data_IF_098379414173
#
_entry.id   IF_098379414173
#
_cell.length_a   1.000
_cell.length_b   1.000
_cell.length_c   1.000
_cell.angle_alpha   90.00
_cell.angle_beta   90.00
_cell.angle_gamma   90.00
#
_symmetry.space_group_name_H-M   'P 1'
#
loop_
_entity.id
_entity.type
_entity.pdbx_description
1 polymer ?
#
# COMPACT_ATOMS: atom_id res chain seq x y z
N UNK A 1 26.32 -50.22 -24.16
CA UNK A 1 25.97 -48.53 -25.11
C UNK A 1 25.65 -47.80 -24.31
N UNK A 2 24.62 -47.90 -22.98
CA UNK A 2 23.98 -47.09 -22.84
C UNK A 2 24.18 -46.28 -21.58
N UNK A 3 25.66 -46.14 -21.28
CA UNK A 3 26.18 -45.83 -20.26
C UNK A 3 26.93 -44.31 -21.23
N UNK A 4 27.51 -44.59 -22.79
CA UNK A 4 28.36 -43.76 -23.44
C UNK A 4 27.44 -42.81 -24.18
N UNK A 5 25.94 -43.16 -24.18
CA UNK A 5 25.10 -42.20 -24.62
C UNK A 5 25.00 -40.94 -23.47
N UNK A 6 24.64 -41.48 -22.19
CA UNK A 6 24.53 -40.52 -20.51
C UNK A 6 25.79 -39.59 -20.21
N UNK A 7 26.77 -40.05 -21.26
CA UNK A 7 28.45 -38.94 -20.49
C UNK A 7 28.59 -38.63 -21.81
N UNK A 8 27.72 -39.06 -23.63
CA UNK A 8 27.98 -37.60 -24.04
C UNK A 8 26.97 -36.53 -23.99
N UNK A 9 25.84 -36.88 -23.49
CA UNK A 9 24.66 -36.09 -23.19
C UNK A 9 25.06 -34.86 -21.81
N UNK A 10 25.51 -35.50 -21.28
CA UNK A 10 25.68 -34.76 -20.01
C UNK A 10 26.80 -33.45 -20.32
N UNK A 11 28.30 -34.25 -21.55
CA UNK A 11 29.19 -32.95 -21.60
C UNK A 11 28.46 -32.11 -22.72
N UNK A 12 27.61 -32.33 -23.30
CA UNK A 12 26.52 -32.18 -24.34
C UNK A 12 25.95 -30.31 -23.63
N UNK A 13 25.13 -30.87 -22.42
CA UNK A 13 24.49 -30.40 -21.44
C UNK A 13 25.39 -29.02 -21.09
N UNK A 14 26.72 -29.26 -20.17
CA UNK A 14 27.58 -28.66 -19.65
C UNK A 14 28.18 -27.21 -20.83
N UNK A 15 28.53 -27.79 -21.96
CA UNK A 15 29.29 -26.68 -23.12
C UNK A 15 27.95 -25.89 -23.32
N UNK A 16 26.23 -25.93 -22.97
CA UNK A 16 25.45 -24.94 -23.39
C UNK A 16 25.38 -24.26 -22.57
N UNK A 17 25.62 -24.03 -21.41
CA UNK A 17 25.57 -23.87 -19.90
C UNK A 17 26.55 -22.25 -20.16
N UNK A 18 27.54 -21.65 -20.52
CA UNK A 18 28.54 -21.04 -20.51
C UNK A 18 28.27 -20.14 -21.50
N UNK A 19 27.04 -19.71 -22.31
CA UNK A 19 26.86 -18.90 -23.63
C UNK A 19 25.69 -17.64 -22.71
N UNK A 20 25.96 -17.27 -21.03
CA UNK A 20 25.23 -16.43 -20.72
C UNK A 20 26.04 -15.15 -20.05
N UNK A 21 27.21 -14.77 -20.69
CA UNK A 21 27.95 -13.31 -20.74
C UNK A 21 27.40 -12.71 -21.84
N UNK A 22 26.79 -11.97 -21.24
CA UNK A 22 26.14 -10.77 -22.31
C UNK A 22 26.52 -9.83 -21.36
N UNK A 23 27.79 -9.17 -22.22
CA UNK A 23 28.62 -8.05 -22.01
C UNK A 23 27.82 -6.80 -21.70
N UNK A 24 27.38 -6.23 -20.74
CA UNK A 24 26.05 -5.07 -20.61
C UNK A 24 27.28 -4.35 -20.93
N UNK A 25 27.48 -3.12 -21.94
CA UNK A 25 28.53 -2.08 -21.76
C UNK A 25 27.65 -0.89 -20.73
N UNK A 26 29.83 -1.04 -20.25
CA UNK A 26 30.11 0.25 -18.88
C UNK A 26 29.79 1.21 -19.98
N UNK A 27 28.69 2.01 -20.02
CA UNK A 27 29.04 3.69 -20.33
C UNK A 27 28.15 4.37 -19.79
N UNK A 28 28.89 5.09 -18.59
CA UNK A 28 27.15 6.23 -18.13
C UNK A 28 28.99 6.28 -16.47
N UNK A 29 29.51 7.58 -16.66
CA UNK A 29 28.81 9.39 -16.66
C UNK A 29 28.51 9.69 -15.25
N UNK A 30 28.95 10.15 -14.49
CA UNK A 30 28.82 10.54 -13.32
C UNK A 30 27.85 11.29 -13.21
N UNK A 31 27.11 10.76 -12.46
CA UNK A 31 25.59 11.59 -11.96
C UNK A 31 25.78 12.10 -10.89
N UNK A 32 25.49 13.06 -10.23
CA UNK A 32 25.81 13.66 -8.65
C UNK A 32 24.73 12.77 -7.69
N UNK A 33 25.61 12.63 -6.72
CA UNK A 33 24.89 12.28 -5.36
C UNK A 33 23.99 13.59 -5.38
N UNK A 34 22.43 12.79 -5.43
CA UNK A 34 21.27 13.73 -5.14
C UNK A 34 20.95 13.53 -3.62
N UNK A 35 21.51 14.48 -2.52
CA UNK A 35 21.68 14.45 -1.25
C UNK A 35 19.46 13.59 -0.82
N UNK A 36 19.88 13.17 -0.36
CA UNK A 36 17.98 12.35 0.06
C UNK A 36 17.67 13.31 0.98
N UNK A 37 16.81 14.95 1.06
CA UNK A 37 16.40 15.60 1.33
C UNK A 37 15.67 15.12 2.99
N UNK A 38 15.84 14.94 4.20
CA UNK A 38 14.53 14.27 4.73
C UNK A 38 13.23 14.50 4.43
N UNK A 39 12.55 14.04 4.28
CA UNK A 39 11.33 13.99 3.64
C UNK A 39 10.53 14.17 5.17
N UNK A 40 10.63 15.67 5.22
CA UNK A 40 9.38 16.25 6.60
C UNK A 40 8.02 15.88 6.21
N UNK A 41 7.65 14.95 6.89
CA UNK A 41 6.08 14.88 7.49
C UNK A 41 4.88 15.89 7.77
N UNK A 42 4.58 16.72 6.42
CA UNK A 42 3.96 17.87 6.49
C UNK A 42 2.75 17.95 7.63
N UNK A 43 2.22 18.50 8.57
CA UNK A 43 1.57 18.31 9.81
C UNK A 43 0.10 17.87 9.13
N UNK A 44 -0.84 16.59 9.94
CA UNK A 44 -1.85 16.25 9.52
C UNK A 44 -2.78 17.98 9.72
N UNK A 45 -3.29 18.44 8.79
CA UNK A 45 -4.01 20.02 8.48
C UNK A 45 -5.28 19.24 9.55
N UNK A 46 -5.81 19.83 10.37
CA UNK A 46 -6.47 19.81 11.56
C UNK A 46 -7.92 20.05 10.76
N UNK A 47 -8.91 19.31 10.37
CA UNK A 47 -10.22 19.62 9.52
C UNK A 47 -11.46 19.78 10.71
N UNK A 48 -12.23 20.52 10.40
CA UNK A 48 -13.59 20.79 11.39
C UNK A 48 -14.33 19.24 11.36
N UNK A 49 -14.83 18.32 12.38
CA UNK A 49 -15.09 17.22 12.67
C UNK A 49 -16.40 17.24 11.91
N UNK A 50 -16.65 16.23 11.24
CA UNK A 50 -18.33 16.47 10.05
C UNK A 50 -17.52 16.86 8.71
N UNK A 51 -16.33 16.89 8.37
CA UNK A 51 -16.25 17.66 6.97
C UNK A 51 -16.65 16.67 6.01
N UNK A 52 -17.10 16.47 5.16
CA UNK A 52 -17.15 16.15 3.84
C UNK A 52 -16.40 16.56 3.14
N UNK A 53 -15.22 17.16 2.72
CA UNK A 53 -14.33 18.10 2.08
C UNK A 53 -13.27 17.00 2.46
N UNK A 54 -12.38 16.37 1.13
CA UNK A 54 -11.23 15.58 1.16
C UNK A 54 -9.92 16.67 1.56
N UNK A 55 -9.60 16.54 2.54
CA UNK A 55 -7.86 17.28 2.92
C UNK A 55 -6.98 16.30 2.16
N UNK A 56 -5.44 16.72 2.15
CA UNK A 56 -4.82 16.73 1.55
C UNK A 56 -3.90 15.03 2.26
N UNK A 57 -3.44 14.18 1.44
CA UNK A 57 -3.16 13.28 1.77
C UNK A 57 -1.62 13.27 1.45
N UNK A 58 -0.70 12.29 2.06
CA UNK A 58 1.02 11.81 2.23
C UNK A 58 1.12 10.76 1.41
N UNK A 59 2.23 10.97 0.43
CA UNK A 59 2.85 9.91 0.02
C UNK A 59 3.92 8.84 0.95
N UNK A 60 3.71 8.03 1.15
CA UNK A 60 4.55 6.90 2.00
C UNK A 60 6.04 7.22 1.57
N UNK A 61 7.16 7.12 2.60
CA UNK A 61 8.43 6.92 2.32
C UNK A 61 8.64 5.87 1.33
N UNK A 62 9.65 5.87 0.18
CA UNK A 62 10.20 5.01 -0.97
C UNK A 62 10.45 3.60 -0.45
N UNK A 63 9.49 2.39 -0.73
CA UNK A 63 10.04 0.86 -0.25
C UNK A 63 8.88 1.33 1.01
N UNK A 64 8.29 2.05 1.36
CA UNK A 64 7.10 1.57 2.81
C UNK A 64 5.86 1.81 2.44
N UNK A 65 5.46 1.58 1.14
CA UNK A 65 4.41 1.91 0.75
C UNK A 65 2.84 0.65 0.50
N UNK A 66 1.83 1.17 1.29
CA UNK A 66 0.44 -0.04 1.71
C UNK A 66 -0.43 0.46 0.73
N UNK A 67 -1.31 -0.72 0.62
CA UNK A 67 -2.37 -0.36 -0.36
C UNK A 67 -3.44 -0.62 0.79
N UNK A 68 -4.67 0.18 0.39
CA UNK A 68 -6.23 -0.15 0.72
C UNK A 68 -7.26 -0.47 -0.69
N UNK A 69 -8.50 -1.42 -0.34
CA UNK A 69 -9.23 -1.82 -0.99
C UNK A 69 -10.98 -0.75 -0.28
N UNK A 70 -11.51 0.09 -0.94
CA UNK A 70 -12.85 0.51 -0.39
C UNK A 70 -13.54 -0.35 -1.30
N UNK A 71 -15.01 -0.96 -1.40
CA UNK A 71 -15.57 -1.56 -2.25
C UNK A 71 -16.65 -1.53 -1.43
N UNK A 72 -17.90 -1.82 -2.34
CA UNK A 72 -19.58 -1.87 -1.54
C UNK A 72 -19.65 -3.08 -0.47
N UNK A 73 -19.96 -3.19 0.70
CA UNK A 73 -20.58 -4.35 1.23
C UNK A 73 -21.32 -5.13 0.97
N UNK A 74 -21.21 -6.20 0.57
CA UNK A 74 -22.21 -7.24 0.37
C UNK A 74 -22.44 -8.49 1.33
N UNK A 75 -23.43 -8.24 1.49
CA UNK A 75 -25.06 -8.26 0.79
C UNK A 75 -26.28 -6.77 1.18
N UNK A 76 -25.28 -6.26 2.09
CA UNK A 76 -26.25 -4.61 2.44
C UNK A 76 -25.58 -4.01 1.47
N UNK A 77 -27.10 -2.94 0.40
CA UNK A 77 -26.45 -1.98 -0.15
C UNK A 77 -25.93 -0.83 0.13
N UNK A 78 -26.02 -0.98 1.36
CA UNK A 78 -26.15 0.36 2.45
C UNK A 78 -24.46 0.52 3.18
N UNK A 79 -23.82 -0.29 2.91
CA UNK A 79 -22.88 -0.97 3.91
C UNK A 79 -21.41 -0.81 2.93
N UNK A 80 -20.46 -0.38 2.86
CA UNK A 80 -19.15 -0.84 2.75
C UNK A 80 -17.90 -1.08 3.35
N UNK A 81 -17.22 -2.13 2.65
CA UNK A 81 -15.88 -2.38 3.26
C UNK A 81 -13.95 -1.44 3.45
N UNK A 82 -14.17 -1.56 4.01
CA UNK A 82 -12.21 -0.88 4.03
C UNK A 82 -11.46 -2.29 4.28
N UNK A 83 -10.94 -2.72 3.30
CA UNK A 83 -9.53 -3.80 3.46
C UNK A 83 -8.24 -3.57 3.49
N UNK A 84 -7.22 -3.66 4.06
CA UNK A 84 -6.02 -3.51 4.19
C UNK A 84 -5.16 -4.68 3.10
N UNK A 85 -4.69 -4.11 2.08
CA UNK A 85 -4.20 -4.91 0.91
C UNK A 85 -2.51 -5.31 0.92
N UNK A 86 -2.15 -4.74 1.84
CA UNK A 86 -0.50 -5.23 1.97
C UNK A 86 -0.26 -3.86 1.32
N UNK A 87 1.71 -4.35 1.35
CA UNK A 87 2.81 -3.67 0.38
C UNK A 87 3.95 -3.78 0.84
N UNK A 88 4.93 -3.22 0.45
CA UNK A 88 6.22 -3.31 0.97
C UNK A 88 6.79 -2.29 2.33
N UNK A 89 5.78 -2.15 2.56
CA UNK A 89 5.85 -1.49 4.06
C UNK A 89 5.39 -2.00 5.25
N UNK A 90 4.53 -3.06 4.96
CA UNK A 90 3.63 -3.67 5.87
C UNK A 90 3.94 -4.08 7.03
N UNK A 91 5.47 -4.71 6.96
CA UNK A 91 6.08 -5.24 8.57
C UNK A 91 6.70 -3.78 9.15
N UNK A 92 6.75 -2.57 8.66
CA UNK A 92 7.25 -1.55 9.21
C UNK A 92 6.24 -0.76 10.06
N UNK A 93 4.77 -0.89 10.20
CA UNK A 93 3.21 -0.45 9.83
C UNK A 93 3.47 -0.79 11.69
N UNK A 94 2.91 0.36 12.39
CA UNK A 94 2.53 0.46 14.20
C UNK A 94 1.00 -1.07 13.61
N UNK A 95 0.64 -1.50 15.35
CA UNK A 95 0.04 -2.60 15.48
C UNK A 95 -1.29 -2.08 15.25
N UNK A 96 -1.74 -0.58 14.87
CA UNK A 96 -2.99 -0.24 14.56
C UNK A 96 -3.25 0.88 13.07
N UNK A 97 -3.81 0.54 12.18
CA UNK A 97 -4.29 1.77 11.03
C UNK A 97 -5.46 2.30 11.47
N UNK A 98 -5.29 3.71 11.65
CA UNK A 98 -6.95 4.51 11.71
C UNK A 98 -7.66 4.70 10.93
N UNK A 99 -8.60 4.60 11.00
CA UNK A 99 -9.89 4.74 9.88
C UNK A 99 -10.36 5.68 10.62
N UNK A 100 -10.72 6.61 10.00
CA UNK A 100 -11.92 7.51 10.24
C UNK A 100 -12.99 7.69 8.93
N UNK A 101 -13.98 7.51 9.42
CA UNK A 101 -15.20 7.97 8.56
C UNK A 101 -16.03 8.76 8.84
N UNK A 102 -16.49 9.83 7.82
CA UNK A 102 -17.36 10.61 8.12
C UNK A 102 -18.80 10.40 6.89
N UNK A 103 -19.88 10.00 7.82
CA UNK A 103 -21.24 9.76 7.19
C UNK A 103 -22.10 11.36 6.56
N UNK A 104 -22.59 10.77 5.63
CA UNK A 104 -23.13 11.91 4.64
C UNK A 104 -24.14 12.43 6.31
N UNK A 105 -24.49 11.59 7.07
CA UNK A 105 -25.41 12.24 8.36
C UNK A 105 -24.51 13.04 9.10
N UNK A 106 -22.57 13.25 9.03
CA UNK A 106 -22.45 13.91 9.72
C UNK A 106 -21.71 12.92 10.63
N UNK A 107 -21.91 12.17 10.63
CA UNK A 107 -21.70 11.34 12.40
C UNK A 107 -20.03 10.47 11.90
N UNK A 108 -19.50 10.59 12.70
CA UNK A 108 -18.06 10.33 12.83
C UNK A 108 -17.49 8.24 13.12
N UNK A 109 -17.71 7.76 12.25
CA UNK A 109 -16.87 6.56 12.82
C UNK A 109 -15.75 6.12 12.60
N UNK A 110 -15.07 5.94 14.04
CA UNK A 110 -13.54 5.23 14.08
C UNK A 110 -13.38 4.14 14.47
N UNK A 111 -12.83 3.51 13.37
CA UNK A 111 -12.60 2.24 13.14
C UNK A 111 -10.53 1.89 13.21
N UNK A 112 -9.95 0.73 13.49
CA UNK A 112 -8.76 0.31 13.18
C UNK A 112 -8.84 -1.00 12.79
N UNK A 113 -7.58 -1.12 11.58
CA UNK A 113 -7.03 -2.44 11.01
C UNK A 113 -6.22 -2.77 11.47
N UNK A 114 -6.07 -4.24 11.67
CA UNK A 114 -4.58 -4.69 12.09
C UNK A 114 -3.49 -4.69 10.55
N UNK A 115 -2.16 -4.73 10.43
CA UNK A 115 -1.60 -4.61 9.28
C UNK A 115 -1.23 -6.35 9.11
N UNK A 116 -2.35 -6.32 8.48
CA UNK A 116 -2.16 -7.81 8.38
C UNK A 116 -3.37 -8.12 7.03
N UNK A 117 -2.79 -8.30 5.53
CA UNK A 117 -3.10 -8.68 4.63
C UNK A 117 -5.02 -9.68 4.56
N UNK A 118 -5.99 -8.40 4.68
CA UNK A 118 -7.17 -9.18 4.33
C UNK A 118 -7.91 -8.73 5.56
N UNK A 119 -7.30 -7.83 6.44
CA UNK A 119 -7.96 -7.36 7.60
C UNK A 119 -9.22 -6.63 7.23
N UNK A 120 -9.79 -6.20 7.89
CA UNK A 120 -11.48 -5.71 6.96
C UNK A 120 -12.17 -5.40 8.07
N UNK A 121 -12.54 -3.99 7.60
CA UNK A 121 -13.70 -3.20 8.54
C UNK A 121 -14.86 -3.08 7.61
N UNK A 122 -16.17 -3.11 8.63
CA UNK A 122 -17.40 -3.01 7.28
C UNK A 122 -17.87 -1.58 8.44
N UNK A 123 -17.93 -0.46 7.46
CA UNK A 123 -18.78 0.62 7.50
C UNK A 123 -20.29 0.41 6.99
N UNK A 124 -21.27 0.01 8.86
CA UNK A 124 -22.69 0.30 8.41
C UNK A 124 -23.31 1.45 7.82
N UNK A 125 -24.55 1.31 7.38
CA UNK A 125 -25.81 2.66 7.40
C UNK A 125 -24.96 3.67 6.77
N UNK A 126 -23.90 3.73 5.34
CA UNK A 126 -23.13 4.56 5.04
C UNK A 126 -23.99 5.14 3.92
N UNK A 127 -24.98 4.95 3.94
CA UNK A 127 -26.23 5.66 2.49
C UNK A 127 -25.30 6.94 2.18
N UNK A 128 -25.32 7.41 0.57
CA UNK A 128 -24.98 8.89 0.47
C UNK A 128 -23.17 9.18 0.40
N UNK A 129 -22.91 10.10 0.54
CA UNK A 129 -21.45 10.36 0.72
C UNK A 129 -20.67 10.43 1.47
N UNK A 130 -19.69 9.40 2.00
CA UNK A 130 -18.80 9.09 3.05
C UNK A 130 -17.13 9.61 2.99
N UNK A 131 -16.93 10.30 3.15
CA UNK A 131 -15.14 11.04 3.88
C UNK A 131 -14.96 9.72 4.19
N UNK A 132 -13.80 8.96 4.09
CA UNK A 132 -12.93 7.85 4.11
C UNK A 132 -11.61 8.44 4.53
N UNK A 133 -10.90 8.71 5.36
CA UNK A 133 -9.68 8.74 6.09
C UNK A 133 -8.52 7.46 6.67
N UNK A 134 -7.78 7.37 5.74
CA UNK A 134 -6.72 6.39 6.35
C UNK A 134 -5.61 7.01 6.93
N UNK A 135 -5.06 6.34 8.24
CA UNK A 135 -4.11 7.10 8.75
C UNK A 135 -2.97 5.58 9.07
N UNK A 136 -1.47 6.03 8.52
CA UNK A 136 -0.94 4.50 9.10
C UNK A 136 0.30 5.40 9.87
N UNK A 137 0.57 4.56 10.74
CA UNK A 137 1.67 4.67 11.57
C UNK A 137 2.95 3.92 11.29
N UNK A 138 4.32 4.38 10.82
CA UNK A 138 5.26 3.65 10.99
C UNK A 138 5.85 3.67 12.50
N UNK A 139 6.63 1.96 12.53
CA UNK A 139 7.59 1.59 13.54
C UNK A 139 8.08 2.49 14.30
N UNK A 140 9.29 3.38 13.16
CA UNK A 140 10.45 3.92 12.57
C UNK A 140 9.71 5.46 12.90
N UNK A 141 8.52 5.73 13.16
CA UNK A 141 7.84 7.09 13.46
C UNK A 141 7.67 7.91 12.30
N UNK A 142 7.04 8.78 12.59
CA UNK A 142 6.22 9.36 10.87
C UNK A 142 4.50 8.57 11.34
N UNK A 143 3.78 9.55 10.93
CA UNK A 143 2.30 9.07 10.80
C UNK A 143 2.01 10.29 9.61
N UNK A 144 1.34 9.13 8.61
CA UNK A 144 0.80 9.32 7.24
C UNK A 144 -0.64 9.55 6.98
N UNK A 145 -1.26 10.43 6.61
CA UNK A 145 -2.99 9.83 5.95
C UNK A 145 -2.97 9.41 4.63
N UNK A 146 -2.92 8.28 4.18
CA UNK A 146 -1.97 7.92 2.89
C UNK A 146 -3.63 8.03 2.18
N UNK A 147 -5.23 8.06 2.46
CA UNK A 147 -6.15 8.27 1.84
C UNK A 147 -7.16 8.94 2.43
N UNK A 148 -7.71 10.21 1.66
CA UNK A 148 -8.47 11.33 2.57
C UNK A 148 -9.80 10.78 0.83
N UNK A 149 -10.67 10.21 0.48
CA UNK A 149 -11.32 10.26 -0.28
C UNK A 149 -13.24 10.12 -0.06
N UNK A 150 -13.54 10.29 -1.40
CA UNK A 150 -15.14 10.26 -0.70
C UNK A 150 -15.96 9.12 -1.70
N UNK A 151 -16.45 8.32 -0.79
CA UNK A 151 -16.90 7.51 -1.22
C UNK A 151 -18.11 7.39 -1.39
N UNK A 152 -19.29 7.04 -2.10
CA UNK A 152 -20.63 6.86 -2.38
C UNK A 152 -21.22 5.78 -2.63
N UNK A 153 -22.27 5.68 -1.62
CA UNK A 153 -22.86 4.07 -1.68
C UNK A 153 -24.36 4.88 -1.91
N UNK A 154 -25.24 4.11 -2.78
CA UNK A 154 -26.18 4.63 -3.20
C UNK A 154 -27.95 3.48 -2.20
#
# INVERSE_FOLDING_TARGET
>A
MKTRLLSALIVLLLAFAFSAACTGSENGGGSPTTETSPVTATPVGSEPPGSLVPGPTQTMPPGREVAFQIAPGLPSRYDFTITFNGGAGQDLLKKNIDVRVTRSTGEVVTETLQPKIGDAVIIRDAKGENRVEITVSLVTGGIYKVKDEIVKIQ
#
